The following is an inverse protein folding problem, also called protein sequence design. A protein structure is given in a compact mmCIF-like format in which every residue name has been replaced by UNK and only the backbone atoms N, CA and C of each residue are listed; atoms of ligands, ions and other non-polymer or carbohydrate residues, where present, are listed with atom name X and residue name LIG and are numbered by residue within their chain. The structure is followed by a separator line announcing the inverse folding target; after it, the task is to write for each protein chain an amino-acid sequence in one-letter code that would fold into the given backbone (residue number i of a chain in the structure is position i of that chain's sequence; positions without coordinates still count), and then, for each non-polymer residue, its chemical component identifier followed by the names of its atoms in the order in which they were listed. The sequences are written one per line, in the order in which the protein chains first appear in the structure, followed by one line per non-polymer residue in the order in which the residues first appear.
data_IF_742421739500
#
_entry.id   IF_742421739500
#
_cell.length_a   1.000
_cell.length_b   1.000
_cell.length_c   1.000
_cell.angle_alpha   90.00
_cell.angle_beta   90.00
_cell.angle_gamma   90.00
#
_symmetry.space_group_name_H-M   'P 1'
#
loop_
_entity.id
_entity.type
_entity.pdbx_description
1 polymer ?
#
# COMPACT_ATOMS: atom_id res chain seq x y z
N UNK A 1 -61.62 6.55 44.37
CA UNK A 1 -61.40 7.46 43.92
C UNK A 1 -60.60 7.34 42.06
N UNK A 2 -61.57 8.20 41.42
CA UNK A 2 -61.95 8.36 40.00
C UNK A 2 -60.70 9.60 39.74
N UNK A 3 -59.42 8.89 39.07
CA UNK A 3 -58.60 9.40 38.67
C UNK A 3 -59.51 10.68 37.33
N UNK A 4 -59.44 12.04 37.16
CA UNK A 4 -60.02 12.62 36.38
C UNK A 4 -58.77 12.56 34.54
N UNK A 5 -59.78 12.61 34.17
CA UNK A 5 -59.47 12.67 32.12
C UNK A 5 -58.27 13.79 32.55
N UNK A 6 -58.04 14.65 33.04
CA UNK A 6 -56.37 16.12 33.28
C UNK A 6 -55.90 15.80 33.77
N UNK A 7 -55.34 14.45 34.69
CA UNK A 7 -53.89 13.95 35.19
C UNK A 7 -53.74 13.05 34.34
N UNK A 8 -54.80 12.15 33.56
CA UNK A 8 -53.77 11.40 32.30
C UNK A 8 -52.93 12.34 31.30
N UNK A 9 -53.21 13.97 30.91
CA UNK A 9 -52.84 14.22 29.96
C UNK A 9 -51.47 14.55 30.87
N UNK A 10 -51.32 14.75 32.04
CA UNK A 10 -49.91 15.21 32.58
C UNK A 10 -48.83 14.45 32.88
N UNK A 11 -49.64 13.42 32.87
CA UNK A 11 -48.59 12.01 32.65
C UNK A 11 -48.30 11.56 31.66
N UNK A 12 -48.88 11.15 30.09
CA UNK A 12 -48.65 11.36 29.01
C UNK A 12 -47.75 12.50 28.38
N UNK A 13 -47.18 13.45 29.38
CA UNK A 13 -46.46 14.77 28.38
C UNK A 13 -44.95 14.55 29.52
N UNK A 14 -44.86 13.89 30.11
CA UNK A 14 -43.35 13.54 30.91
C UNK A 14 -42.59 12.74 30.52
N UNK A 15 -43.22 11.47 29.88
CA UNK A 15 -42.62 10.38 28.97
C UNK A 15 -42.23 10.78 27.61
N UNK A 16 -42.72 11.68 27.45
CA UNK A 16 -42.25 12.26 25.65
C UNK A 16 -40.82 12.88 25.38
N UNK A 17 -40.50 13.14 26.29
CA UNK A 17 -39.08 13.97 26.12
C UNK A 17 -37.71 13.77 26.49
N UNK A 18 -37.64 12.54 26.63
CA UNK A 18 -36.46 12.09 26.75
C UNK A 18 -35.88 11.09 26.03
N UNK A 19 -36.28 10.77 24.74
CA UNK A 19 -36.03 10.27 23.53
C UNK A 19 -35.08 11.09 22.40
N UNK A 20 -34.77 12.28 22.09
CA UNK A 20 -34.44 12.33 21.08
C UNK A 20 -33.36 13.50 21.38
N UNK A 21 -32.05 13.41 22.05
CA UNK A 21 -30.79 13.97 22.39
C UNK A 21 -30.58 13.14 21.19
N UNK A 22 -29.54 13.92 20.26
CA UNK A 22 -28.91 13.83 19.06
C UNK A 22 -28.02 13.34 19.62
N UNK A 23 -27.26 11.99 19.42
CA UNK A 23 -26.03 11.81 20.06
C UNK A 23 -25.22 12.72 19.71
N UNK A 24 -24.72 13.90 20.40
CA UNK A 24 -23.63 14.58 19.90
C UNK A 24 -22.47 13.36 19.86
N UNK A 25 -22.07 12.82 18.87
CA UNK A 25 -21.06 12.74 18.17
C UNK A 25 -19.83 13.22 18.85
N UNK A 26 -19.37 13.59 19.94
CA UNK A 26 -18.16 13.94 20.05
C UNK A 26 -16.81 13.97 19.09
N UNK A 27 -16.99 14.66 17.91
CA UNK A 27 -15.56 14.07 17.55
C UNK A 27 -14.25 14.10 18.14
N UNK A 28 -13.67 12.61 18.19
CA UNK A 28 -12.49 12.30 19.24
C UNK A 28 -11.41 13.60 18.69
N UNK A 29 -10.62 14.34 19.62
CA UNK A 29 -9.80 15.44 20.11
C UNK A 29 -9.10 14.58 19.12
N UNK A 30 -7.95 14.76 18.07
CA UNK A 30 -6.90 14.53 17.60
C UNK A 30 -5.93 14.93 18.79
N UNK A 31 -4.89 13.58 18.76
CA UNK A 31 -3.77 14.25 19.12
C UNK A 31 -2.35 15.03 18.51
N UNK A 32 -2.59 14.38 17.35
CA UNK A 32 -1.55 15.27 16.50
C UNK A 32 -2.35 15.68 14.97
N UNK A 33 -2.69 16.70 14.47
CA UNK A 33 -3.42 17.06 13.31
C UNK A 33 -2.57 17.31 12.60
N UNK A 34 -1.04 18.03 12.32
CA UNK A 34 -0.30 18.03 11.53
C UNK A 34 0.39 16.39 11.36
N UNK A 35 0.24 15.97 9.97
CA UNK A 35 0.83 14.71 10.01
C UNK A 35 1.73 14.23 8.71
N UNK A 36 3.24 13.95 8.98
CA UNK A 36 4.07 13.91 7.73
C UNK A 36 4.43 12.57 7.24
N UNK A 37 3.65 12.10 6.03
CA UNK A 37 3.32 10.50 5.25
C UNK A 37 4.88 10.88 4.41
N UNK A 38 5.25 9.72 4.94
CA UNK A 38 6.51 9.54 3.85
C UNK A 38 6.02 8.61 2.89
N UNK A 39 6.19 8.41 1.46
CA UNK A 39 6.00 7.38 0.50
C UNK A 39 6.75 7.04 -1.13
N UNK A 40 7.14 6.15 -1.42
CA UNK A 40 8.22 5.77 -1.81
C UNK A 40 7.78 5.28 -2.98
N UNK A 41 7.13 6.60 -3.97
CA UNK A 41 6.75 6.55 -5.57
C UNK A 41 5.50 6.81 -5.54
N UNK A 42 4.61 7.73 -5.30
CA UNK A 42 3.48 8.62 -4.87
C UNK A 42 2.89 8.59 -6.16
N UNK A 43 3.34 8.29 -7.74
CA UNK A 43 2.71 8.42 -8.95
C UNK A 43 2.48 6.55 -9.44
N UNK A 44 3.02 5.99 -8.53
CA UNK A 44 2.44 4.23 -8.68
C UNK A 44 1.11 4.28 -8.19
N UNK A 45 0.61 3.21 -8.97
CA UNK A 45 -0.80 3.01 -9.02
C UNK A 45 -0.81 2.12 -7.16
N UNK A 46 0.32 1.38 -6.79
CA UNK A 46 0.68 0.81 -5.97
C UNK A 46 0.16 1.77 -4.23
N UNK A 47 0.27 3.15 -4.72
CA UNK A 47 0.20 3.70 -3.63
C UNK A 47 -1.48 4.69 -4.24
N UNK A 48 -1.69 4.66 -4.95
CA UNK A 48 -2.81 4.90 -5.65
C UNK A 48 -4.42 5.18 -4.11
N UNK A 49 -4.27 4.90 -3.68
CA UNK A 49 -5.25 4.47 -2.37
C UNK A 49 -5.40 6.45 -1.21
N UNK A 50 -3.74 6.31 -1.23
CA UNK A 50 -3.06 7.65 -0.65
C UNK A 50 -3.38 8.72 -1.34
N UNK A 51 -3.03 8.69 -2.88
CA UNK A 51 -3.21 10.04 -3.94
C UNK A 51 -4.86 10.42 -3.65
N UNK A 52 -5.72 9.48 -3.90
CA UNK A 52 -7.50 9.57 -3.01
C UNK A 52 -7.43 10.16 -1.91
N UNK A 53 -7.29 9.42 -1.34
CA UNK A 53 -7.38 9.97 -0.06
C UNK A 53 -7.08 11.90 0.05
N UNK A 54 -5.75 12.26 -0.29
CA UNK A 54 -5.46 13.17 -0.62
C UNK A 54 -6.51 14.30 -0.98
N UNK A 55 -6.31 13.82 -2.62
CA UNK A 55 -7.00 14.56 -4.16
C UNK A 55 -8.73 14.41 -3.29
N UNK A 56 -8.73 13.92 -3.10
CA UNK A 56 -10.58 13.76 -2.35
C UNK A 56 -10.86 14.29 -0.99
N UNK A 57 -10.10 14.91 -0.35
CA UNK A 57 -10.01 15.42 0.67
C UNK A 57 -10.28 14.64 1.97
N UNK A 58 -9.77 13.62 1.88
CA UNK A 58 -10.56 12.33 2.94
C UNK A 58 -9.92 12.65 4.26
N UNK A 59 -8.39 13.48 4.17
CA UNK A 59 -7.59 13.51 5.28
C UNK A 59 -8.19 14.56 6.17
N UNK A 60 -8.42 15.65 5.25
CA UNK A 60 -8.93 17.33 5.97
C UNK A 60 -10.45 17.17 6.61
N UNK A 61 -11.12 16.08 5.64
CA UNK A 61 -12.27 15.53 6.58
C UNK A 61 -12.58 14.78 7.96
N UNK A 62 -11.07 13.91 8.16
CA UNK A 62 -10.99 13.32 9.42
C UNK A 62 -10.38 14.67 10.33
N UNK A 63 -9.90 15.76 9.93
CA UNK A 63 -9.53 17.27 11.04
C UNK A 63 -8.21 16.52 10.69
N UNK A 64 -7.04 16.30 10.09
CA UNK A 64 -6.26 16.15 9.45
C UNK A 64 -5.20 16.90 8.50
N UNK A 65 -3.79 17.55 9.01
CA UNK A 65 -3.48 18.42 7.71
C UNK A 65 -1.91 17.57 7.49
N UNK A 66 -2.61 16.64 6.42
CA UNK A 66 -1.04 16.20 5.86
C UNK A 66 -0.32 16.69 5.01
N UNK A 67 0.75 16.40 5.29
CA UNK A 67 2.20 16.17 4.37
C UNK A 67 2.28 15.31 3.60
N UNK A 68 2.81 15.38 2.38
CA UNK A 68 3.04 13.83 1.73
C UNK A 68 4.47 14.03 0.90
N UNK A 69 5.45 13.33 1.68
CA UNK A 69 6.73 13.66 1.43
C UNK A 69 7.54 12.28 0.07
N UNK A 70 7.57 12.92 -1.37
CA UNK A 70 7.51 11.01 -2.24
C UNK A 70 9.17 11.28 -2.25
N UNK A 71 9.46 9.75 -1.84
CA UNK A 71 10.78 9.56 -2.07
C UNK A 71 11.04 8.49 -3.42
N UNK A 72 12.15 7.92 -3.93
CA UNK A 72 12.20 7.09 -4.98
C UNK A 72 11.86 5.82 -4.52
N UNK A 73 11.81 5.56 -3.89
CA UNK A 73 11.04 4.43 -3.57
C UNK A 73 11.00 3.85 -2.08
N UNK A 74 9.94 2.68 -1.48
CA UNK A 74 9.52 2.45 -0.22
C UNK A 74 10.44 2.54 0.70
N UNK A 75 11.97 1.95 0.87
CA UNK A 75 12.95 1.30 1.51
C UNK A 75 13.82 3.60 2.14
N UNK A 76 13.22 3.92 1.24
CA UNK A 76 13.63 5.49 1.60
C UNK A 76 12.69 6.23 1.93
N UNK A 77 11.38 5.79 2.18
CA UNK A 77 10.48 6.82 2.35
C UNK A 77 10.27 6.43 3.89
N UNK A 78 10.35 4.66 3.84
CA UNK A 78 11.23 3.77 5.63
C UNK A 78 12.32 4.83 6.16
N UNK A 79 13.25 4.97 5.43
CA UNK A 79 14.17 5.53 6.20
C UNK A 79 13.96 7.15 6.71
N UNK A 80 13.47 8.12 6.37
CA UNK A 80 12.73 9.08 6.97
C UNK A 80 11.68 8.87 7.90
N UNK A 81 10.87 8.15 7.90
CA UNK A 81 10.59 7.78 9.10
C UNK A 81 11.27 7.35 10.42
N UNK A 82 12.18 6.31 10.23
CA UNK A 82 13.01 5.92 10.98
C UNK A 82 14.09 6.84 11.53
N UNK A 83 14.16 7.69 10.78
CA UNK A 83 15.05 9.00 10.90
C UNK A 83 14.52 10.26 11.56
N UNK A 84 12.73 9.71 11.40
CA UNK A 84 12.54 11.06 12.36
C UNK A 84 11.65 12.43 11.31
N UNK A 85 12.29 12.04 10.24
CA UNK A 85 12.08 13.60 9.14
C UNK A 85 10.68 13.23 8.82
N UNK A 86 9.31 11.90 8.77
CA UNK A 86 8.19 11.66 8.59
C UNK A 86 7.71 10.91 9.82
N UNK A 87 6.25 11.09 10.26
CA UNK A 87 5.19 10.15 11.11
C UNK A 87 5.19 8.86 11.01
N UNK A 88 5.00 9.04 9.37
CA UNK A 88 4.26 7.79 8.42
C UNK A 88 4.39 7.14 7.34
N UNK A 89 4.74 5.86 7.54
CA UNK A 89 4.80 5.23 6.15
C UNK A 89 3.51 5.01 5.14
N UNK A 90 3.69 5.21 4.03
CA UNK A 90 2.57 4.64 3.23
C UNK A 90 4.20 4.07 2.55
N UNK A 91 3.99 2.34 2.49
CA UNK A 91 5.17 1.41 2.46
C UNK A 91 4.87 -0.16 1.88
N UNK A 92 5.49 -0.68 2.30
CA UNK A 92 5.23 -2.13 2.37
C UNK A 92 4.99 -2.75 3.26
N UNK A 93 3.91 -3.62 3.18
CA UNK A 93 3.44 -4.36 4.88
C UNK A 93 4.76 -5.31 5.25
N UNK A 94 5.71 -6.15 4.22
CA UNK A 94 6.86 -6.74 4.69
C UNK A 94 7.85 -5.67 5.39
N UNK A 95 8.26 -4.82 5.33
CA UNK A 95 8.88 -4.12 6.09
C UNK A 95 8.75 -3.74 7.49
N UNK A 96 7.49 -4.04 8.41
CA UNK A 96 7.45 -3.91 9.40
C UNK A 96 8.12 -5.43 10.32
N UNK A 97 8.09 -6.83 9.80
CA UNK A 97 8.74 -7.78 9.99
C UNK A 97 10.17 -7.51 9.77
N UNK A 98 10.48 -7.00 8.72
CA UNK A 98 12.33 -6.89 8.57
C UNK A 98 12.84 -6.01 9.52
N UNK A 99 11.52 -4.72 9.99
CA UNK A 99 12.52 -3.69 11.36
C UNK A 99 12.20 -5.21 12.68
N UNK A 100 11.41 -5.51 12.90
CA UNK A 100 11.00 -6.04 13.70
C UNK A 100 11.97 -7.26 14.12
N UNK A 101 12.66 -8.23 13.01
CA UNK A 101 13.72 -8.76 13.02
C UNK A 101 15.02 -7.76 13.78
N UNK A 102 15.04 -6.79 13.44
CA UNK A 102 16.12 -5.95 14.14
C UNK A 102 15.99 -5.16 15.50
N UNK A 103 14.54 -5.74 16.29
CA UNK A 103 14.05 -4.99 17.06
C UNK A 103 13.70 -3.80 17.20
N UNK A 104 13.02 -3.05 16.20
CA UNK A 104 12.49 -2.12 15.73
C UNK A 104 10.74 -2.46 15.53
N UNK A 105 9.99 -1.74 16.58
CA UNK A 105 8.28 -2.09 16.45
C UNK A 105 7.72 -1.52 16.09
N UNK A 106 7.42 -1.58 14.18
CA UNK A 106 6.55 -0.63 13.43
C UNK A 106 5.17 -2.26 13.76
N UNK A 107 4.31 -1.47 13.06
CA UNK A 107 3.07 -1.74 12.78
C UNK A 107 1.96 -1.21 11.82
N UNK A 108 1.65 -2.04 10.76
CA UNK A 108 0.96 -2.03 9.60
C UNK A 108 -0.46 -1.55 10.41
N UNK A 109 -1.41 -0.74 10.39
CA UNK A 109 -2.81 -0.48 10.69
C UNK A 109 -4.26 -0.05 10.01
N UNK A 110 -3.61 0.07 8.16
CA UNK A 110 -5.41 -0.23 7.20
C UNK A 110 -4.05 -0.51 6.28
N UNK A 111 -4.55 -1.29 5.08
CA UNK A 111 -4.15 -1.93 3.80
C UNK A 111 -4.54 -1.02 3.23
N UNK A 112 -3.88 -0.72 1.55
CA UNK A 112 -3.77 -0.51 0.62
C UNK A 112 -4.12 -1.23 -0.71
N UNK A 113 -3.30 -2.09 -0.43
CA UNK A 113 -3.46 -3.18 -1.71
C UNK A 113 -2.97 -4.70 -0.92
N UNK A 114 -4.30 -6.09 -1.42
CA UNK A 114 -4.41 -6.88 -0.91
C UNK A 114 -2.91 -7.67 -2.05
N UNK A 115 -2.09 -7.18 -3.00
CA UNK A 115 -1.19 -7.70 -3.87
C UNK A 115 0.34 -7.20 -4.16
N UNK A 116 0.92 -7.51 -4.27
CA UNK A 116 2.35 -6.43 -4.72
C UNK A 116 2.21 -5.63 -5.45
N UNK A 117 1.24 -6.11 -6.78
CA UNK A 117 1.16 -5.04 -7.94
C UNK A 117 2.26 -4.63 -8.48
N UNK A 118 3.20 -5.85 -8.38
CA UNK A 118 4.70 -5.85 -9.47
C UNK A 118 4.73 -6.49 -10.46
N UNK A 119 5.55 -6.02 -11.62
CA UNK A 119 6.01 -6.86 -12.72
C UNK A 119 7.26 -6.37 -12.71
N UNK A 120 8.30 -7.74 -12.93
CA UNK A 120 9.25 -8.12 -13.20
C UNK A 120 9.79 -8.85 -14.47
N UNK A 121 10.58 -8.05 -14.92
CA UNK A 121 10.58 -8.34 -16.32
C UNK A 121 11.86 -8.03 -17.07
N UNK A 122 12.41 -8.70 -18.22
CA UNK A 122 13.47 -8.71 -19.23
C UNK A 122 13.07 -7.84 -20.12
N UNK A 123 14.27 -6.72 -20.81
CA UNK A 123 14.66 -5.75 -21.76
C UNK A 123 14.18 -6.71 -23.07
N UNK A 124 13.57 -6.45 -24.39
CA UNK A 124 13.20 -7.26 -25.10
C UNK A 124 14.72 -6.89 -26.04
N UNK A 125 15.24 -6.02 -25.65
CA UNK A 125 16.22 -5.08 -26.51
C UNK A 125 17.57 -5.99 -25.90
N UNK A 126 17.80 -5.65 -24.88
CA UNK A 126 19.27 -5.95 -24.23
C UNK A 126 19.15 -7.99 -23.59
N UNK A 127 18.17 -8.30 -23.54
CA UNK A 127 18.13 -9.85 -23.34
C UNK A 127 16.99 -10.49 -24.63
N UNK A 128 17.32 -10.60 -25.95
CA UNK A 128 15.94 -11.16 -26.71
C UNK A 128 16.04 -12.35 -26.76
N UNK A 129 17.16 -13.09 -26.32
CA UNK A 129 17.22 -14.30 -26.27
C UNK A 129 17.11 -14.99 -24.78
N UNK A 130 16.43 -14.35 -23.86
CA UNK A 130 15.92 -14.54 -22.32
C UNK A 130 15.08 -15.97 -22.34
N UNK A 131 15.81 -17.05 -21.60
CA UNK A 131 15.16 -18.41 -21.47
C UNK A 131 14.86 -18.86 -20.24
N UNK A 132 15.80 -18.45 -19.35
CA UNK A 132 15.51 -18.73 -18.30
C UNK A 132 16.12 -18.21 -16.90
N UNK A 133 15.75 -18.37 -15.92
CA UNK A 133 16.49 -17.53 -14.70
C UNK A 133 18.41 -17.42 -14.38
N UNK A 134 19.01 -18.45 -15.35
CA UNK A 134 20.11 -18.34 -15.27
C UNK A 134 20.65 -17.22 -15.87
N UNK A 135 19.98 -16.76 -17.17
CA UNK A 135 20.54 -15.73 -17.85
C UNK A 135 20.04 -14.21 -16.87
N UNK A 136 20.07 -14.02 -15.93
CA UNK A 136 20.00 -13.00 -15.45
C UNK A 136 21.44 -13.00 -14.56
N UNK A 137 22.29 -13.95 -14.34
CA UNK A 137 23.79 -13.90 -14.18
C UNK A 137 24.79 -12.67 -14.48
N UNK A 138 24.90 -11.80 -13.82
CA UNK A 138 25.57 -10.82 -14.20
C UNK A 138 25.30 -9.30 -14.81
N UNK A 139 23.34 -9.59 -15.20
CA UNK A 139 22.64 -8.43 -15.23
C UNK A 139 22.25 -7.59 -14.08
N UNK A 140 22.04 -5.98 -14.58
CA UNK A 140 21.89 -5.44 -14.13
C UNK A 140 20.32 -5.23 -14.16
N UNK A 141 19.72 -4.90 -13.01
CA UNK A 141 18.34 -5.34 -12.65
C UNK A 141 18.02 -4.24 -11.79
N UNK A 142 17.26 -3.24 -12.53
CA UNK A 142 16.07 -2.12 -12.00
C UNK A 142 15.14 -2.49 -11.10
N UNK A 143 15.20 -1.49 -9.86
CA UNK A 143 14.18 -1.47 -9.02
C UNK A 143 14.14 0.08 -8.52
N UNK A 144 13.02 0.13 -7.94
CA UNK A 144 12.46 1.71 -7.57
C UNK A 144 13.22 2.19 -6.46
N UNK A 145 14.34 1.68 -5.57
CA UNK A 145 15.07 1.73 -4.59
C UNK A 145 15.73 0.25 -4.10
N UNK A 146 16.98 0.23 -3.96
CA UNK A 146 17.57 -0.88 -2.96
C UNK A 146 16.79 -1.36 -1.80
N UNK A 147 16.36 -2.41 -1.92
CA UNK A 147 15.65 -2.91 0.39
C UNK A 147 14.01 -2.57 -0.12
N UNK A 148 13.48 -2.16 -1.52
CA UNK A 148 11.79 -1.71 -1.49
C UNK A 148 11.33 -3.29 -1.88
N UNK A 149 9.97 -3.31 -1.69
CA UNK A 149 9.22 -4.71 -2.44
C UNK A 149 9.31 -4.57 -3.68
N UNK A 150 9.93 -4.08 -4.38
CA UNK A 150 10.24 -3.72 -6.10
C UNK A 150 11.71 -4.97 -6.08
N UNK A 151 12.74 -4.65 -5.11
CA UNK A 151 14.29 -5.14 -5.09
C UNK A 151 13.30 -6.80 -4.24
N UNK A 152 12.97 -6.95 -3.35
CA UNK A 152 11.96 -8.57 -2.48
C UNK A 152 11.75 -9.12 -3.56
N UNK A 153 11.11 -8.77 -4.33
CA UNK A 153 10.42 -10.06 -6.08
C UNK A 153 11.72 -9.99 -5.98
N UNK A 154 12.58 -9.57 -6.86
CA UNK A 154 13.62 -9.98 -7.51
C UNK A 154 14.13 -10.90 -6.76
N UNK A 155 14.89 -10.75 -5.58
CA UNK A 155 15.39 -11.74 -4.94
C UNK A 155 14.99 -12.64 -4.11
N UNK A 156 13.53 -12.72 -4.00
CA UNK A 156 13.02 -14.34 -4.08
C UNK A 156 12.71 -15.02 -5.11
N UNK A 157 12.62 -14.36 -6.22
CA UNK A 157 12.61 -14.96 -7.47
C UNK A 157 14.12 -16.02 -7.69
N UNK A 158 14.78 -15.12 -7.18
CA UNK A 158 16.29 -15.68 -7.82
C UNK A 158 16.63 -16.48 -6.99
N UNK A 159 16.52 -16.65 -5.27
CA UNK A 159 16.18 -17.49 -4.53
C UNK A 159 15.33 -18.95 -5.10
N UNK A 160 14.32 -18.73 -5.54
CA UNK A 160 13.31 -19.57 -5.60
C UNK A 160 14.38 -20.54 -6.87
N UNK A 161 14.74 -20.43 -7.87
CA UNK A 161 15.79 -20.63 -8.68
C UNK A 161 17.03 -20.86 -8.76
N UNK A 162 17.40 -21.20 -7.62
CA UNK A 162 19.15 -21.18 -6.84
C UNK A 162 19.94 -19.90 -7.33
N UNK A 163 19.60 -18.47 -7.19
CA UNK A 163 20.56 -17.87 -8.04
C UNK A 163 20.39 -16.90 -6.25
N UNK A 164 21.73 -16.24 -6.37
CA UNK A 164 22.10 -15.50 -4.90
C UNK A 164 21.78 -13.86 -5.61
N UNK A 165 21.10 -13.12 -4.75
CA UNK A 165 21.13 -11.21 -4.89
C UNK A 165 22.96 -10.74 -5.56
N UNK A 166 23.69 -11.59 -5.06
CA UNK A 166 24.91 -10.86 -5.41
C UNK A 166 25.13 -12.13 -7.38
N UNK A 167 24.53 -12.37 -7.37
CA UNK A 167 24.28 -12.80 -9.07
C UNK A 167 24.37 -11.84 -10.05
N UNK A 168 23.64 -10.69 -9.82
CA UNK A 168 22.83 -9.51 -9.83
C UNK A 168 23.68 -8.13 -9.81
N UNK A 169 23.24 -7.27 -10.17
CA UNK A 169 23.45 -5.79 -9.94
C UNK A 169 22.44 -5.23 -9.92
N UNK A 170 21.64 -4.89 -9.07
CA UNK A 170 20.73 -3.96 -7.97
C UNK A 170 20.87 -2.49 -8.26
N UNK A 171 20.26 -1.87 -9.29
CA UNK A 171 20.43 -0.75 -9.36
C UNK A 171 18.75 0.43 -9.29
N UNK A 172 18.61 1.48 -8.63
CA UNK A 172 17.62 2.53 -8.13
C UNK A 172 17.09 2.83 -9.38
N UNK A 173 16.30 2.82 -9.94
CA UNK A 173 16.19 3.54 -11.00
C UNK A 173 14.76 4.68 -10.58
N UNK A 174 14.29 4.48 -9.77
CA UNK A 174 13.07 5.27 -9.52
C UNK A 174 11.26 4.43 -9.41
N UNK A 175 10.26 5.14 -9.83
CA UNK A 175 9.33 5.43 -9.61
C UNK A 175 8.26 6.04 -10.87
N UNK A 176 9.34 6.29 -11.85
CA UNK A 176 8.60 7.12 -12.88
C UNK A 176 9.11 7.08 -14.27
N UNK A 177 9.30 8.10 -15.19
CA UNK A 177 9.81 8.11 -16.48
C UNK A 177 11.30 7.76 -16.43
N UNK A 178 11.60 8.08 -15.48
CA UNK A 178 13.50 7.52 -15.33
C UNK A 178 13.94 6.37 -15.58
N UNK A 179 12.76 5.34 -14.81
CA UNK A 179 12.48 4.52 -14.66
C UNK A 179 12.59 3.45 -16.22
N UNK A 180 11.68 3.76 -17.27
CA UNK A 180 11.33 4.00 -18.47
C UNK A 180 12.71 3.81 -19.02
N UNK A 181 13.33 5.51 -18.95
CA UNK A 181 14.09 5.72 -19.98
C UNK A 181 15.41 5.14 -19.87
N UNK A 182 16.07 4.29 -18.13
CA UNK A 182 16.69 3.48 -18.02
C UNK A 182 16.59 2.42 -18.47
N UNK A 183 15.59 1.58 -18.93
CA UNK A 183 15.19 0.18 -19.29
C UNK A 183 15.42 0.59 -21.38
N UNK A 184 14.94 1.53 -21.93
CA UNK A 184 14.98 1.81 -23.31
C UNK A 184 16.40 2.31 -23.88
N UNK A 185 16.97 2.67 -23.09
CA UNK A 185 18.51 2.96 -23.27
C UNK A 185 19.21 2.00 -22.76
N UNK A 186 19.06 1.32 -22.44
CA UNK A 186 20.28 -0.35 -21.73
C UNK A 186 20.81 0.18 -20.42
N UNK A 187 20.83 1.04 -19.66
CA UNK A 187 21.30 1.57 -18.44
C UNK A 187 21.03 0.18 -17.31
N UNK A 188 19.78 -0.60 -17.78
CA UNK A 188 19.64 -2.03 -17.08
C UNK A 188 18.81 -3.05 -18.15
N UNK A 189 19.09 -3.98 -17.58
CA UNK A 189 18.64 -5.02 -18.81
C UNK A 189 17.79 -5.32 -18.26
N UNK A 190 17.13 -5.60 -17.29
CA UNK A 190 15.70 -5.80 -16.75
C UNK A 190 15.49 -4.93 -15.51
N UNK A 191 14.39 -5.32 -15.41
CA UNK A 191 13.28 -4.19 -14.34
C UNK A 191 12.21 -5.02 -13.52
N UNK A 192 12.03 -4.86 -11.99
CA UNK A 192 10.97 -4.82 -11.35
C UNK A 192 10.27 -3.24 -10.86
N UNK A 193 9.29 -3.13 -11.20
CA UNK A 193 8.41 -2.22 -11.19
C UNK A 193 6.93 -2.48 -10.58
N UNK A 194 6.41 -1.26 -10.62
CA UNK A 194 5.24 -1.46 -10.89
C UNK A 194 4.31 -0.41 -11.03
N UNK A 195 3.13 -0.57 -12.14
CA UNK A 195 2.09 0.14 -12.65
C UNK A 195 2.35 1.95 -12.52
N UNK A 196 2.36 2.91 -12.95
CA UNK A 196 2.44 2.29 -14.81
C UNK A 196 3.79 2.36 -15.34
N UNK A 197 4.66 2.03 -14.64
CA UNK A 197 5.74 1.98 -15.26
C UNK A 197 5.61 0.56 -16.09
N UNK A 198 5.37 -0.27 -15.74
CA UNK A 198 5.27 -1.65 -16.11
C UNK A 198 3.86 -1.88 -17.40
N UNK A 199 3.19 -1.58 -17.31
CA UNK A 199 2.36 -1.48 -18.63
C UNK A 199 2.90 -0.49 -19.89
N UNK A 200 3.60 0.41 -19.31
CA UNK A 200 4.13 1.37 -19.80
C UNK A 200 5.40 0.76 -21.00
N UNK A 201 5.74 0.19 -20.25
CA UNK A 201 7.41 -1.11 -21.18
C UNK A 201 6.48 -2.31 -21.92
N UNK A 202 5.53 -2.53 -21.11
CA UNK A 202 4.93 -3.62 -21.84
C UNK A 202 4.49 -3.51 -22.74
N UNK A 203 3.26 -2.37 -23.60
CA UNK A 203 2.71 -1.45 -24.41
C UNK A 203 3.51 -1.09 -25.20
N UNK A 204 5.23 -0.61 -25.22
CA UNK A 204 5.76 -0.17 -26.12
C UNK A 204 6.86 -1.39 -26.65
N UNK A 205 6.44 -2.47 -26.16
CA UNK A 205 7.48 -3.59 -26.51
C UNK A 205 8.62 -4.01 -25.75
N UNK A 206 8.86 -3.39 -25.30
CA UNK A 206 10.06 -3.15 -24.13
C UNK A 206 10.31 -4.12 -23.33
N UNK A 207 9.64 -4.51 -22.55
CA UNK A 207 9.74 -5.26 -22.02
C UNK A 207 8.62 -6.56 -21.79
N UNK A 208 9.43 -7.73 -21.41
CA UNK A 208 9.02 -9.28 -21.64
C UNK A 208 8.98 -9.88 -20.14
N UNK A 209 7.96 -9.67 -19.38
CA UNK A 209 7.41 -10.17 -18.34
C UNK A 209 7.70 -11.60 -18.08
N UNK A 210 8.21 -11.88 -16.74
CA UNK A 210 8.46 -12.78 -16.57
C UNK A 210 7.95 -13.32 -14.69
N UNK A 211 8.21 -12.08 -14.11
CA UNK A 211 7.13 -12.43 -12.84
C UNK A 211 6.09 -11.11 -12.80
N UNK A 212 4.79 -11.85 -12.28
CA UNK A 212 3.94 -10.93 -12.03
C UNK A 212 2.52 -10.84 -10.91
N UNK A 213 2.71 -10.17 -10.70
CA UNK A 213 2.27 -9.91 -8.87
C UNK A 213 0.87 -9.23 -8.95
N UNK A 214 0.68 -8.86 -10.06
CA UNK A 214 -0.60 -7.86 -10.54
C UNK A 214 -2.19 -8.31 -9.79
N UNK A 215 -2.32 -9.41 -9.95
CA UNK A 215 -3.54 -10.17 -9.91
C UNK A 215 -3.58 -10.90 -8.31
N UNK A 216 -4.41 -10.89 -7.40
CA UNK A 216 -4.56 -12.07 -6.45
C UNK A 216 -4.03 -13.62 -6.89
N UNK A 217 -4.65 -13.73 -7.85
CA UNK A 217 -4.42 -15.50 -8.22
C UNK A 217 -2.98 -15.57 -8.86
N UNK A 218 -1.91 -14.60 -9.41
CA UNK A 218 -0.46 -14.77 -10.00
C UNK A 218 0.51 -14.59 -8.40
N UNK A 219 -0.21 -13.95 -7.49
CA UNK A 219 0.34 -13.51 -6.03
C UNK A 219 0.72 -14.77 -5.59
N UNK A 220 -0.44 -15.54 -5.37
CA UNK A 220 -0.99 -17.08 -4.38
C UNK A 220 0.13 -17.70 -5.25
N UNK A 221 0.25 -17.58 -6.70
CA UNK A 221 1.16 -18.76 -7.48
C UNK A 221 2.65 -18.18 -6.51
N UNK A 222 2.94 -17.11 -6.80
CA UNK A 222 4.70 -17.02 -6.51
C UNK A 222 5.10 -17.00 -5.41
N UNK A 223 4.01 -16.72 -4.20
CA UNK A 223 4.52 -16.42 -2.78
C UNK A 223 3.44 -17.91 -2.37
N UNK A 224 2.93 -18.66 -2.79
CA UNK A 224 2.45 -19.86 -2.11
C UNK A 224 1.02 -19.21 -0.63
N UNK A 225 0.52 -18.17 -0.82
CA UNK A 225 -0.36 -17.52 0.18
C UNK A 225 -0.55 -16.18 -0.59
N UNK A 226 -1.44 -15.84 0.66
CA UNK A 226 -2.13 -13.92 0.33
C UNK A 226 -0.48 -12.72 0.97
N UNK A 227 -0.44 -12.11 -0.21
CA UNK A 227 1.13 -11.22 0.68
C UNK A 227 0.39 -10.34 0.12
N UNK A 228 0.01 -9.44 1.43
CA UNK A 228 -0.47 -7.80 1.71
C UNK A 228 0.43 -7.09 1.24
N UNK A 229 0.43 -6.02 0.93
CA UNK A 229 1.50 -5.44 0.37
C UNK A 229 1.46 -3.33 0.37
N UNK A 230 0.77 -2.62 -0.35
CA UNK A 230 1.09 -0.84 0.48
C UNK A 230 -0.36 -1.02 1.37
N UNK A 231 0.45 -0.65 2.65
CA UNK A 231 -0.37 -0.22 3.70
C UNK A 231 0.24 0.99 4.79
N UNK A 232 -0.36 1.44 5.29
CA UNK A 232 -0.09 2.76 5.95
C UNK A 232 0.14 1.86 7.44
N UNK A 233 1.86 2.45 7.97
CA UNK A 233 2.33 2.02 9.18
C UNK A 233 3.21 2.96 9.96
N UNK A 234 3.61 3.00 11.47
CA UNK A 234 4.45 4.10 12.14
C UNK A 234 4.75 2.81 12.85
N UNK A 235 5.32 3.62 14.08
CA UNK A 235 6.01 2.61 14.99
C UNK A 235 4.55 2.65 16.24
N UNK A 236 5.16 1.67 17.18
CA UNK A 236 4.17 1.22 18.04
C UNK A 236 4.07 2.42 18.79
N UNK A 237 5.06 2.99 19.15
CA UNK A 237 5.13 3.93 20.15
C UNK A 237 4.29 5.07 19.81
N UNK A 238 4.06 5.15 18.01
CA UNK A 238 3.48 6.66 17.91
C UNK A 238 2.12 6.50 17.65
N UNK A 239 1.53 5.11 17.65
CA UNK A 239 0.02 4.37 17.36
C UNK A 239 -0.05 4.52 18.96
N UNK A 240 0.41 4.14 20.28
CA UNK A 240 -0.05 4.86 21.51
C UNK A 240 -0.08 5.97 21.99
N UNK A 241 1.18 7.20 21.13
CA UNK A 241 0.61 8.66 21.74
C UNK A 241 -0.39 9.04 20.92
N UNK A 242 -0.65 8.23 20.02
CA UNK A 242 -1.72 8.84 18.53
C UNK A 242 -3.02 8.27 18.26
N UNK A 243 -3.36 7.29 19.04
CA UNK A 243 -4.70 6.62 18.50
C UNK A 243 -5.82 7.19 17.94
N UNK A 244 -6.22 8.49 17.99
CA UNK A 244 -7.19 9.06 17.15
C UNK A 244 -6.84 9.44 15.81
N UNK A 245 -5.52 10.12 16.04
CA UNK A 245 -5.19 10.44 14.60
C UNK A 245 -4.77 9.24 13.83
N UNK A 246 -4.08 8.21 14.34
CA UNK A 246 -3.80 6.73 13.20
C UNK A 246 -5.15 6.48 13.29
N UNK A 247 -6.68 6.28 13.99
CA UNK A 247 -7.54 5.98 13.43
C UNK A 247 -8.00 7.24 12.38
N UNK A 248 -7.81 8.97 12.59
CA UNK A 248 -9.06 9.42 11.17
C UNK A 248 -7.72 8.91 9.86
N UNK A 249 -6.55 8.75 10.16
CA UNK A 249 -5.63 8.07 8.99
C UNK A 249 -6.20 6.91 8.41
N UNK A 250 -6.52 5.52 8.75
CA UNK A 250 -7.31 4.48 8.59
C UNK A 250 -8.62 4.81 8.36
N UNK A 251 -9.51 6.08 8.22
CA UNK A 251 -10.09 6.65 7.91
C UNK A 251 -10.34 6.82 6.56
N UNK A 252 -9.63 7.54 6.33
CA UNK A 252 -9.29 8.13 4.81
C UNK A 252 -8.79 7.24 3.94
N UNK A 253 -8.22 6.50 4.51
CA UNK A 253 -7.07 5.17 3.34
C UNK A 253 -8.76 4.31 2.94
N UNK A 254 -9.68 4.13 4.27
CA UNK A 254 -10.61 3.17 3.72
C UNK A 254 -11.32 3.45 2.78
N UNK A 255 -12.41 4.73 3.39
CA UNK A 255 -12.55 5.58 2.23
C UNK A 255 -12.03 5.70 0.73
N UNK A 256 -10.81 5.98 0.66
CA UNK A 256 -10.69 5.90 -0.64
C UNK A 256 -10.85 4.44 -1.44
N UNK A 257 -9.42 3.44 -0.28
CA UNK A 257 -10.52 2.24 -1.23
C UNK A 257 -11.38 1.65 -1.77
N UNK A 258 -12.33 2.27 -0.93
CA UNK A 258 -13.92 1.88 -1.00
C UNK A 258 -14.49 2.92 -2.20
N UNK A 259 -13.82 3.72 -2.27
CA UNK A 259 -14.15 4.62 -3.81
C UNK A 259 -14.13 4.66 -5.04
N UNK A 260 -12.33 3.80 -4.38
CA UNK A 260 -11.77 3.24 -5.87
C UNK A 260 -12.44 1.59 -6.49
N UNK A 261 -12.90 0.77 -5.49
CA UNK A 261 -13.62 -0.17 -5.65
C UNK A 261 -14.99 -0.21 -6.63
N UNK A 262 -15.40 1.04 -5.98
CA UNK A 262 -17.02 1.85 -6.66
C UNK A 262 -16.73 2.46 -8.11
N UNK A 263 -15.11 2.40 -8.42
CA UNK A 263 -15.42 3.11 -9.55
C UNK A 263 -14.46 1.88 -10.88
N UNK A 264 -14.48 0.87 -10.28
CA UNK A 264 -13.72 -0.29 -10.81
C UNK A 264 -14.33 -0.51 -12.55
N UNK A 265 -15.47 -0.11 -12.60
CA UNK A 265 -16.16 -0.05 -14.26
C UNK A 265 -16.20 1.49 -14.68
N UNK A 266 -15.54 2.37 -13.82
CA UNK A 266 -15.15 3.96 -14.25
C UNK A 266 -13.96 4.21 -14.21
N UNK A 267 -12.98 3.43 -15.10
CA UNK A 267 -11.56 3.66 -15.28
C UNK A 267 -10.91 5.64 -14.92
N UNK A 268 -12.29 6.08 -16.26
CA UNK A 268 -11.96 7.85 -16.37
C UNK A 268 -12.10 8.77 -14.90
N UNK A 269 -13.01 7.85 -14.48
CA UNK A 269 -13.12 8.57 -13.24
C UNK A 269 -12.37 8.49 -12.07
N UNK A 270 -11.32 7.25 -12.18
CA UNK A 270 -9.69 7.40 -11.49
C UNK A 270 -8.80 7.99 -11.92
N UNK A 271 -8.69 8.36 -13.22
CA UNK A 271 -7.28 8.59 -13.98
C UNK A 271 -8.00 10.54 -13.79
N UNK A 272 -9.05 10.44 -13.90
CA UNK A 272 -9.14 12.02 -13.50
C UNK A 272 -8.67 12.23 -12.06
N UNK A 273 -9.51 11.44 -11.22
CA UNK A 273 -8.95 11.75 -10.04
C UNK A 273 -7.78 11.96 -9.47
N UNK A 274 -6.57 11.55 -10.04
CA UNK A 274 -5.28 11.39 -9.94
C UNK A 274 -4.54 13.03 -10.58
N UNK A 275 -3.39 13.26 -10.25
CA UNK A 275 -2.66 14.31 -10.72
C UNK A 275 -1.72 13.77 -12.19
N UNK A 276 -2.10 14.86 -13.33
CA UNK A 276 -2.05 14.35 -14.80
C UNK A 276 -0.62 14.05 -15.25
N UNK A 277 0.30 14.28 -14.06
CA UNK A 277 1.62 14.05 -14.14
C UNK A 277 1.81 12.27 -13.72
N UNK A 278 1.03 11.59 -13.10
CA UNK A 278 0.81 10.59 -13.17
C UNK A 278 0.61 9.41 -14.12
N UNK A 279 -0.19 10.25 -14.83
CA UNK A 279 -0.58 9.39 -16.45
C UNK A 279 0.51 8.98 -17.49
N UNK A 280 2.13 9.66 -17.26
CA UNK A 280 3.15 9.55 -18.01
C UNK A 280 3.07 9.78 -19.31
N UNK A 281 1.85 10.56 -19.56
CA UNK A 281 1.39 11.61 -20.51
C UNK A 281 0.64 10.73 -21.63
N UNK A 282 -0.03 9.22 -21.37
CA UNK A 282 -0.27 8.33 -21.97
C UNK A 282 -2.23 7.49 -21.10
N UNK A 283 -3.09 8.65 -20.70
CA UNK A 283 -4.29 8.48 -20.26
C UNK A 283 -4.75 7.02 -20.42
N UNK A 284 -4.64 6.10 -21.23
CA UNK A 284 -5.25 4.80 -22.06
C UNK A 284 -4.32 4.13 -21.13
N UNK A 285 -2.84 4.24 -21.64
CA UNK A 285 -2.31 3.10 -20.92
C UNK A 285 -2.41 3.49 -19.66
N UNK A 286 -2.16 4.28 -18.64
CA UNK A 286 -3.12 4.24 -17.27
C UNK A 286 -3.92 3.90 -17.12
N UNK A 287 -4.88 4.12 -17.78
CA UNK A 287 -6.13 3.11 -17.61
C UNK A 287 -5.79 1.30 -17.63
N UNK A 288 -5.01 0.94 -18.87
CA UNK A 288 -5.06 0.00 -18.97
C UNK A 288 -4.36 -0.81 -17.68
N UNK A 289 -3.22 0.23 -17.14
CA UNK A 289 -2.76 -0.56 -15.87
C UNK A 289 -3.43 -0.24 -14.58
N UNK A 290 -4.22 0.40 -14.29
CA UNK A 290 -5.67 0.28 -13.39
C UNK A 290 -5.90 -1.16 -13.53
N UNK A 291 -6.32 -1.15 -14.94
CA UNK A 291 -7.30 -2.52 -15.12
C UNK A 291 -6.35 -4.02 -14.81
N UNK A 292 -5.20 -3.96 -15.26
CA UNK A 292 -4.11 -5.16 -14.75
C UNK A 292 -3.88 -5.15 -13.24
N UNK A 293 -4.39 -4.11 -12.20
CA UNK A 293 -3.72 -4.25 -10.70
C UNK A 293 -5.44 -4.37 -10.30
N UNK A 294 -6.66 -4.17 -10.82
CA UNK A 294 -7.91 -3.74 -9.89
C UNK A 294 -8.62 -4.96 -8.86
N UNK A 295 -8.12 -6.12 -8.87
CA UNK A 295 -8.54 -6.99 -7.52
C UNK A 295 -7.28 -7.25 -6.60
N UNK A 296 -5.84 -6.22 -6.68
CA UNK A 296 -5.21 -5.86 -6.09
C UNK A 296 -5.66 -5.14 -4.89
N UNK A 297 -6.06 -3.44 -5.04
CA UNK A 297 -6.41 -3.07 -4.32
C UNK A 297 -7.48 -3.41 -3.17
N UNK A 298 -6.70 -2.87 -1.84
CA UNK A 298 -7.91 -3.02 -0.49
C UNK A 298 -9.27 -2.93 -0.66
N UNK A 299 -10.26 -3.59 -0.66
CA UNK A 299 -11.61 -2.98 -0.78
C UNK A 299 -11.98 -2.39 0.34
N UNK A 300 -11.56 -2.49 1.86
CA UNK A 300 -11.98 -2.08 3.07
C UNK A 300 -10.86 -2.01 4.24
N UNK A 301 -9.68 -1.90 3.81
CA UNK A 301 -8.51 -1.24 4.66
C UNK A 301 -8.13 -2.75 5.23
N UNK A 302 -8.34 -3.94 5.30
CA UNK A 302 -8.16 -5.55 6.49
C UNK A 302 -6.94 -6.05 5.51
N UNK A 303 -5.96 -6.32 6.56
CA UNK A 303 -4.89 -7.00 6.79
C UNK A 303 -5.51 -8.43 6.81
N UNK A 304 -4.84 -9.70 5.39
CA UNK A 304 -5.65 -11.16 5.35
C UNK A 304 -4.99 -11.27 6.89
N UNK A 305 -5.26 -12.65 7.81
CA UNK A 305 -4.42 -13.05 8.43
C UNK A 305 -3.54 -14.11 8.26
N UNK A 306 -3.72 -14.43 7.07
CA UNK A 306 -2.66 -15.48 6.48
C UNK A 306 -1.19 -14.57 6.01
N UNK A 307 -1.39 -13.52 5.89
CA UNK A 307 0.01 -12.65 4.93
C UNK A 307 0.91 -12.45 5.54
N UNK A 308 0.98 -12.00 7.16
CA UNK A 308 2.25 -12.22 7.96
C UNK A 308 2.76 -13.62 7.61
N UNK A 309 1.91 -14.84 8.14
CA UNK A 309 3.42 -15.84 7.52
C UNK A 309 3.55 -15.75 6.15
N UNK A 310 2.50 -15.51 4.96
CA UNK A 310 3.52 -15.27 3.73
C UNK A 310 4.74 -14.41 3.79
N UNK A 311 4.15 -13.55 4.77
CA UNK A 311 5.71 -12.57 4.06
C UNK A 311 7.03 -13.20 4.86
N UNK A 312 6.89 -13.62 5.97
CA UNK A 312 7.77 -14.53 7.13
C UNK A 312 8.34 -15.56 6.39
N UNK A 313 7.98 -16.06 5.43
CA UNK A 313 8.39 -17.32 4.55
C UNK A 313 9.13 -16.65 3.18
N UNK A 314 8.61 -15.48 2.95
CA UNK A 314 8.87 -14.57 1.68
C UNK A 314 10.61 -14.24 2.03
N UNK A 315 10.47 -13.27 3.50
CA UNK A 315 11.89 -12.70 4.34
C UNK A 315 12.88 -13.85 3.83
N UNK A 316 12.41 -14.83 5.17
CA UNK A 316 13.13 -15.80 5.14
C UNK A 316 13.99 -16.76 3.82
N UNK A 317 13.45 -16.75 2.62
CA UNK A 317 14.15 -17.24 1.55
C UNK A 317 15.15 -16.35 1.22
N UNK A 318 15.15 -15.09 1.65
CA UNK A 318 16.67 -14.48 0.09
C UNK A 318 17.49 -13.36 1.83
N UNK A 319 16.38 -12.83 2.22
CA UNK A 319 16.91 -12.09 3.60
C UNK A 319 18.27 -12.77 4.71
N UNK A 320 19.27 -12.42 4.23
CA UNK A 320 20.28 -12.87 5.17
C UNK A 320 20.34 -12.28 6.69
N UNK A 321 20.81 -13.33 7.29
CA UNK A 321 19.87 -13.26 9.05
C UNK A 321 19.14 -13.35 9.31
N UNK A 322 17.86 -12.69 8.43
CA UNK A 322 16.12 -13.32 9.38
C UNK A 322 16.15 -14.69 9.86
N UNK A 323 15.91 -14.52 10.47
CA UNK A 323 15.46 -15.43 11.87
C UNK A 323 14.03 -15.12 11.90
N UNK A 324 12.95 -16.22 11.25
CA UNK A 324 11.77 -16.32 11.49
C UNK A 324 11.56 -16.63 13.07
N UNK A 325 12.20 -17.16 13.74
CA UNK A 325 11.68 -17.46 15.43
C UNK A 325 11.98 -15.98 16.09
N UNK A 326 12.66 -15.25 15.92
CA UNK A 326 12.49 -14.05 16.35
C UNK A 326 11.64 -12.87 16.06
N UNK A 327 10.96 -13.19 15.67
CA UNK A 327 9.62 -12.31 14.67
C UNK A 327 8.23 -12.64 15.29
N UNK A 328 7.59 -11.95 15.95
CA UNK A 328 6.02 -11.84 16.03
C UNK A 328 5.29 -11.50 15.01
N UNK A 329 4.36 -11.84 14.09
CA UNK A 329 4.20 -11.44 12.84
C UNK A 329 2.47 -10.95 13.66
N UNK A 330 2.04 -11.55 14.87
CA UNK A 330 0.81 -10.97 15.57
C UNK A 330 1.07 -9.66 15.90
N UNK A 331 2.08 -9.13 16.11
CA UNK A 331 2.58 -7.65 16.81
C UNK A 331 2.83 -6.58 15.62
N UNK A 332 3.15 -7.47 14.27
CA UNK A 332 3.39 -5.74 13.47
C UNK A 332 2.58 -5.60 12.38
N UNK A 333 1.15 -5.83 12.59
CA UNK A 333 -0.32 -5.45 12.17
C UNK A 333 -1.59 -5.35 12.74
N UNK A 334 -2.54 -4.63 12.83
CA UNK A 334 -3.62 -4.66 13.59
C UNK A 334 -5.20 -4.23 12.70
N UNK A 335 -6.10 -4.85 12.83
CA UNK A 335 -7.06 -4.64 11.52
C UNK A 335 -8.12 -3.41 12.39
N UNK A 336 -7.46 -3.14 14.04
CA UNK A 336 -8.57 -2.56 14.64
C UNK A 336 -8.86 -1.28 14.26
N UNK A 337 -8.00 -0.51 13.67
CA UNK A 337 -8.68 0.96 12.74
C UNK A 337 -9.13 0.78 11.46
N UNK A 338 -9.54 -0.11 10.63
CA UNK A 338 -9.55 -0.41 9.32
C UNK A 338 -11.35 -1.19 9.93
N UNK A 339 -11.23 -2.14 10.81
CA UNK A 339 -12.38 -2.67 11.57
C UNK A 339 -13.45 -0.97 12.04
N UNK A 340 -13.00 -0.07 12.80
CA UNK A 340 -13.92 1.03 13.21
C UNK A 340 -14.29 2.07 11.85
N UNK A 341 -13.25 2.20 10.98
CA UNK A 341 -13.67 2.71 9.72
C UNK A 341 -14.17 2.21 8.88
N UNK A 342 -14.76 0.94 8.94
CA UNK A 342 -15.77 0.01 7.91
C UNK A 342 -16.72 0.23 8.74
N UNK A 343 -17.24 0.54 9.93
CA UNK A 343 -18.39 0.66 10.79
C UNK A 343 -18.57 1.91 10.55
N UNK A 344 -17.67 2.87 10.69
CA UNK A 344 -17.80 4.33 10.37
C UNK A 344 -18.60 4.89 9.18
N UNK A 345 -17.81 4.16 7.84
CA UNK A 345 -17.88 4.44 6.46
C UNK A 345 -18.59 3.51 5.72
N UNK A 346 -19.42 2.60 6.16
CA UNK A 346 -20.07 1.21 5.47
C UNK A 346 -20.01 1.12 3.93
N UNK A 347 -20.45 2.45 3.15
CA UNK A 347 -20.57 3.00 2.05
C UNK A 347 -19.07 3.58 1.52
N UNK A 348 -18.17 3.89 2.16
CA UNK A 348 -17.22 4.65 2.06
C UNK A 348 -17.56 6.44 1.91
#
# INVERSE_FOLDING_TARGET
MSVTRREWLKLAGAAGALGLAPAIVRAQKLEKKEVAIAVGGKPLTYYLPLTIAEMRGYFKDEGLDVSIADFAGGAKALQAVVGGSADVVSGAFEHALNLQSKGQFYRDFVLQGRAPMIGFGVSTKNMPDYKSPADLKGKKIGVTAPGSSTNMVVNFFLAKHGLKASDVSIIGVGAGAGAITALKTGQIDAISNTDPVVTALEHSGDLKIIVDTRTLKDTREIFGGNMPAGCLYCSQAYIDANPNTVQALANAIVRADKWIQAQKNNLDAIANAVPKSYLLGEPDVYKASLRASLDGFSPDGMIPEDGAATAVRALAAFVPDFDPKKVDPSKMWTNEFAKRANEKYPNG
#
